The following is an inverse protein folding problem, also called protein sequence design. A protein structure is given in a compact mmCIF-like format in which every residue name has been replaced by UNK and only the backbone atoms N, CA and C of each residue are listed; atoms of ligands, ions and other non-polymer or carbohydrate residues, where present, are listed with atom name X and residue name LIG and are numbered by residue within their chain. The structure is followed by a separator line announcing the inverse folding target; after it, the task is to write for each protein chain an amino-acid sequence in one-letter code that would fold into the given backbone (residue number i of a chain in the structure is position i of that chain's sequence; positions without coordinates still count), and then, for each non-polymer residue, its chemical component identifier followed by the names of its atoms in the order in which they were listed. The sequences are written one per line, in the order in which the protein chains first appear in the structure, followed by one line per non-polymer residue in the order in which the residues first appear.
data_IF_779042715087
#
_entry.id   IF_779042715087
#
_cell.length_a   1.000
_cell.length_b   1.000
_cell.length_c   1.000
_cell.angle_alpha   90.00
_cell.angle_beta   90.00
_cell.angle_gamma   90.00
#
_symmetry.space_group_name_H-M   'P 1'
#
loop_
_entity.id
_entity.type
_entity.pdbx_description
1 polymer ?
#
# COMPACT_ATOMS: atom_id res chain seq x y z
N UNK A 1 -4.74 -9.14 -23.73
CA UNK A 1 -6.21 -9.57 -23.77
C UNK A 1 -6.31 -9.68 -21.87
N UNK A 2 -7.31 -9.12 -21.68
CA UNK A 2 -7.83 -9.26 -20.07
C UNK A 2 -8.17 -10.70 -19.82
N UNK A 3 -7.73 -11.51 -18.87
CA UNK A 3 -7.96 -13.09 -18.51
C UNK A 3 -8.90 -12.93 -17.57
N UNK A 4 -10.92 -13.23 -18.45
CA UNK A 4 -11.77 -13.26 -17.29
C UNK A 4 -11.43 -13.59 -15.93
N UNK A 5 -12.18 -12.88 -15.14
CA UNK A 5 -12.21 -13.67 -13.63
C UNK A 5 -12.41 -14.26 -12.95
N UNK A 6 -11.82 -15.60 -12.36
CA UNK A 6 -11.73 -16.42 -11.91
C UNK A 6 -12.63 -16.56 -10.70
N UNK A 7 -13.93 -17.27 -11.41
CA UNK A 7 -15.35 -17.26 -10.36
C UNK A 7 -14.86 -18.43 -9.07
N UNK A 8 -14.19 -18.98 -9.11
CA UNK A 8 -13.89 -20.36 -8.15
C UNK A 8 -12.66 -20.09 -6.95
N UNK A 9 -12.23 -18.49 -6.73
CA UNK A 9 -10.92 -18.62 -6.49
C UNK A 9 -12.07 -17.41 -5.15
N UNK A 10 -12.58 -17.73 -4.12
CA UNK A 10 -12.75 -16.99 -2.48
C UNK A 10 -11.63 -16.02 -2.41
N UNK A 11 -11.92 -14.56 -2.74
CA UNK A 11 -10.71 -14.00 -2.33
C UNK A 11 -10.74 -13.46 -0.57
N UNK A 12 -9.74 -14.41 0.23
CA UNK A 12 -8.79 -14.98 1.45
C UNK A 12 -7.79 -14.09 1.92
N UNK A 13 -8.04 -13.88 2.59
CA UNK A 13 -6.27 -13.47 3.12
C UNK A 13 -4.95 -13.84 3.18
N UNK A 14 -5.00 -15.26 2.44
CA UNK A 14 -3.83 -15.96 1.89
C UNK A 14 -3.86 -15.39 0.54
N UNK A 15 -4.28 -15.12 -0.57
CA UNK A 15 -4.55 -14.47 -1.65
C UNK A 15 -4.35 -13.27 -1.86
N UNK A 16 -4.24 -12.23 -1.14
CA UNK A 16 -4.31 -10.89 -0.73
C UNK A 16 -2.04 -10.80 0.09
N UNK A 17 -2.09 -11.79 0.60
CA UNK A 17 -0.88 -11.75 0.98
C UNK A 17 0.39 -12.29 0.48
N UNK A 18 -0.54 -13.18 -0.56
CA UNK A 18 0.37 -13.41 -2.11
C UNK A 18 0.48 -12.80 -3.18
N UNK A 19 -0.59 -11.98 -3.05
CA UNK A 19 -0.76 -10.58 -3.88
C UNK A 19 0.41 -9.41 -3.31
N UNK A 20 0.04 -9.30 -2.13
CA UNK A 20 1.13 -8.14 -1.93
C UNK A 20 2.63 -8.28 -1.88
N UNK A 21 2.82 -10.21 -1.96
CA UNK A 21 4.31 -10.05 -1.55
C UNK A 21 5.19 -10.17 -2.86
N UNK A 22 4.07 -9.62 -3.75
CA UNK A 22 4.90 -9.17 -5.22
C UNK A 22 4.92 -7.63 -5.16
N UNK A 23 4.67 -7.12 -4.41
CA UNK A 23 4.87 -5.94 -3.60
C UNK A 23 6.72 -5.39 -3.33
N UNK A 24 6.89 -6.65 -2.30
CA UNK A 24 8.08 -6.69 -1.62
C UNK A 24 9.51 -6.56 -2.73
N UNK A 25 10.26 -5.19 -2.02
CA UNK A 25 11.41 -4.97 -2.27
C UNK A 25 12.43 -5.84 -0.84
N UNK A 26 13.40 -6.12 -1.30
CA UNK A 26 14.52 -6.71 0.12
C UNK A 26 15.97 -5.92 -0.54
N UNK A 27 16.15 -5.62 0.75
CA UNK A 27 17.24 -4.15 0.67
C UNK A 27 17.90 -5.20 1.59
N UNK A 28 19.40 -5.45 1.86
CA UNK A 28 20.29 -5.64 3.09
C UNK A 28 20.92 -4.58 3.08
N UNK A 29 20.29 -3.78 4.61
CA UNK A 29 20.65 -2.86 5.28
C UNK A 29 20.93 -3.40 6.76
N UNK A 30 22.08 -2.74 7.32
CA UNK A 30 22.01 -3.18 8.55
C UNK A 30 23.28 -3.87 9.20
N UNK A 31 23.29 -4.07 10.18
CA UNK A 31 24.55 -4.99 11.08
C UNK A 31 24.83 -6.38 9.91
N UNK A 32 25.80 -6.60 10.05
CA UNK A 32 26.18 -8.52 9.29
C UNK A 32 26.03 -9.29 9.87
N UNK A 33 24.32 -10.07 10.11
CA UNK A 33 24.09 -10.93 10.88
C UNK A 33 23.68 -12.35 10.21
N UNK A 34 24.08 -12.22 8.84
CA UNK A 34 23.74 -13.12 8.48
C UNK A 34 25.17 -14.18 7.38
N UNK A 35 24.99 -15.50 7.54
CA UNK A 35 26.33 -16.03 6.97
C UNK A 35 26.35 -16.04 5.16
N UNK A 36 27.25 -14.75 4.25
CA UNK A 36 27.30 -14.88 3.10
C UNK A 36 28.29 -16.27 2.38
N UNK A 37 27.19 -17.45 2.03
CA UNK A 37 28.12 -18.95 2.28
C UNK A 37 28.79 -18.72 1.03
N UNK A 38 28.11 -17.98 -0.29
CA UNK A 38 29.13 -18.07 -1.66
C UNK A 38 30.35 -17.45 -1.26
N UNK A 39 30.26 -16.19 -0.71
CA UNK A 39 31.43 -15.23 -0.96
C UNK A 39 32.17 -16.21 0.48
N UNK A 40 31.67 -16.57 1.25
CA UNK A 40 32.55 -17.10 2.26
C UNK A 40 33.41 -18.59 1.51
N UNK A 41 32.59 -19.20 0.60
CA UNK A 41 32.86 -20.88 0.27
C UNK A 41 34.24 -19.68 -0.89
N UNK A 42 34.17 -18.68 -1.93
CA UNK A 42 34.94 -18.43 -2.78
C UNK A 42 36.21 -17.74 -1.58
N UNK A 43 35.89 -17.68 -0.85
CA UNK A 43 37.39 -16.63 -0.10
C UNK A 43 38.09 -17.66 0.49
N UNK A 44 37.21 -18.78 0.91
CA UNK A 44 38.13 -19.98 1.61
C UNK A 44 38.77 -20.77 0.86
N UNK A 45 38.20 -20.63 -0.77
CA UNK A 45 39.01 -21.43 -1.78
C UNK A 45 39.93 -20.62 -2.04
N UNK A 46 40.17 -18.95 -2.38
CA UNK A 46 41.26 -18.26 -2.46
C UNK A 46 42.65 -18.17 -1.06
N UNK A 47 41.85 -18.69 -0.49
CA UNK A 47 42.88 -18.90 0.80
C UNK A 47 43.68 -20.21 1.55
N UNK A 48 43.60 -20.72 0.17
CA UNK A 48 44.51 -21.81 0.25
C UNK A 48 43.79 -23.18 1.58
N UNK A 49 42.48 -22.65 1.42
CA UNK A 49 41.48 -23.67 2.15
C UNK A 49 41.51 -23.72 3.52
N UNK A 50 42.05 -22.32 4.61
CA UNK A 50 41.67 -21.32 5.40
C UNK A 50 40.56 -21.12 5.44
N UNK A 51 39.56 -21.14 6.38
CA UNK A 51 38.43 -20.85 6.49
C UNK A 51 37.86 -19.12 7.09
N UNK A 52 37.71 -18.72 5.72
CA UNK A 52 37.45 -17.49 5.85
C UNK A 52 35.69 -16.76 6.01
N UNK A 53 35.44 -16.34 6.83
CA UNK A 53 34.00 -16.13 6.77
C UNK A 53 33.45 -14.94 6.40
N UNK A 54 32.05 -14.26 5.50
CA UNK A 54 32.23 -13.67 5.04
C UNK A 54 30.13 -13.42 5.57
N UNK A 55 30.51 -12.36 6.28
CA UNK A 55 29.27 -12.23 7.00
C UNK A 55 28.20 -10.59 5.80
N UNK A 56 27.55 -10.71 5.95
CA UNK A 56 26.11 -9.72 5.02
C UNK A 56 24.96 -9.35 5.77
N UNK A 57 24.70 -8.33 5.26
CA UNK A 57 23.22 -7.77 6.33
C UNK A 57 22.40 -8.69 5.84
N UNK A 58 21.46 -8.68 6.67
CA UNK A 58 19.98 -9.29 6.88
C UNK A 58 18.85 -9.01 5.39
N UNK A 59 18.23 -9.30 5.08
CA UNK A 59 17.66 -9.06 3.93
C UNK A 59 16.25 -8.60 4.58
N UNK A 60 15.68 -7.51 4.89
CA UNK A 60 14.78 -6.77 4.92
C UNK A 60 14.26 -5.90 4.03
N UNK A 61 12.36 -6.48 4.03
CA UNK A 61 11.67 -5.50 3.07
C UNK A 61 11.19 -4.24 3.63
N UNK A 62 11.52 -3.41 2.61
CA UNK A 62 12.21 -1.77 2.37
C UNK A 62 10.72 -1.04 2.24
N UNK A 63 9.78 -1.47 1.40
CA UNK A 63 8.79 -1.00 0.89
C UNK A 63 7.80 -0.28 2.20
N UNK A 64 7.44 0.88 1.55
CA UNK A 64 6.70 1.69 2.59
C UNK A 64 5.28 1.75 1.42
N UNK A 65 4.45 1.50 2.40
CA UNK A 65 2.59 1.78 2.04
C UNK A 65 2.18 2.61 2.37
N UNK A 66 1.76 3.10 1.24
CA UNK A 66 0.16 3.76 1.63
C UNK A 66 -1.19 3.65 1.34
N UNK A 67 -2.05 3.47 1.88
CA UNK A 67 -2.95 2.77 1.65
C UNK A 67 -4.49 3.63 1.85
N UNK A 68 -5.12 4.05 1.34
CA UNK A 68 -6.14 4.65 1.16
C UNK A 68 -7.52 3.90 0.27
N UNK A 69 -8.57 4.05 2.06
CA UNK A 69 -9.35 2.48 1.71
C UNK A 69 -10.94 3.70 1.90
N UNK A 70 -11.75 3.47 0.90
CA UNK A 70 -12.99 3.97 0.60
C UNK A 70 -13.58 3.60 2.01
N UNK A 71 -14.40 4.80 2.09
CA UNK A 71 -15.63 4.18 3.32
C UNK A 71 -16.80 5.01 2.68
N UNK A 72 -17.88 4.32 2.59
CA UNK A 72 -19.05 4.73 2.55
C UNK A 72 -20.63 3.47 2.23
N UNK A 73 -21.09 4.30 2.69
CA UNK A 73 -22.53 2.99 2.66
C UNK A 73 -22.57 2.03 1.69
N UNK A 74 -22.18 2.05 0.34
CA UNK A 74 -21.91 1.15 -0.36
C UNK A 74 -20.59 -0.16 -0.33
N UNK A 75 -19.66 0.32 0.61
CA UNK A 75 -18.77 -0.09 1.35
C UNK A 75 -19.05 -1.01 2.25
N UNK A 76 -20.31 -1.36 3.21
CA UNK A 76 -20.61 -2.05 3.69
C UNK A 76 -20.40 -3.72 3.58
N UNK A 77 -20.75 -3.98 2.23
CA UNK A 77 -20.96 -5.49 1.52
C UNK A 77 -19.38 -5.99 1.78
N UNK A 78 -18.39 -5.13 1.65
CA UNK A 78 -16.71 -5.39 1.21
C UNK A 78 -16.29 -5.24 2.64
N UNK A 79 -16.72 -4.64 3.83
CA UNK A 79 -16.01 -4.28 5.11
C UNK A 79 -15.41 -5.45 5.27
N UNK A 80 -15.97 -6.77 4.86
CA UNK A 80 -14.76 -7.70 5.95
C UNK A 80 -13.39 -8.34 4.64
N UNK A 81 -13.85 -7.93 3.19
CA UNK A 81 -12.79 -8.28 2.62
C UNK A 81 -11.76 -7.34 2.67
N UNK A 82 -12.19 -5.93 2.91
CA UNK A 82 -11.04 -4.69 3.24
C UNK A 82 -10.59 -5.38 4.90
N UNK A 83 -11.21 -5.69 6.06
CA UNK A 83 -10.61 -6.10 6.73
C UNK A 83 -9.43 -7.35 6.74
N UNK A 84 -9.99 -7.97 5.52
CA UNK A 84 -8.91 -9.21 5.57
C UNK A 84 -7.85 -8.65 4.73
N UNK A 85 -7.77 -7.98 3.74
CA UNK A 85 -7.07 -7.44 3.32
C UNK A 85 -5.92 -6.00 3.88
N UNK A 86 -6.49 -5.71 5.00
CA UNK A 86 -5.85 -4.86 5.91
C UNK A 86 -4.99 -5.34 7.23
N UNK A 87 -5.88 -6.99 7.32
CA UNK A 87 -4.78 -7.77 7.71
C UNK A 87 -3.52 -8.39 7.27
N UNK A 88 -3.88 -8.43 5.93
CA UNK A 88 -2.70 -9.07 5.27
C UNK A 88 -1.41 -8.21 5.05
N UNK A 89 -1.79 -7.22 4.84
CA UNK A 89 -0.79 -5.42 4.24
C UNK A 89 -0.12 -5.94 5.55
N UNK A 90 -0.64 -5.40 6.94
CA UNK A 90 -0.04 -5.39 8.27
C UNK A 90 0.58 -6.13 8.66
N UNK A 91 0.30 -7.69 8.22
CA UNK A 91 1.34 -8.42 8.48
C UNK A 91 2.53 -8.34 7.46
N UNK A 92 2.66 -8.14 6.27
CA UNK A 92 3.57 -8.42 5.48
C UNK A 92 4.49 -7.13 4.71
N UNK A 93 4.17 -5.76 5.36
CA UNK A 93 4.50 -4.28 5.87
C UNK A 93 4.86 -3.84 6.81
N UNK A 94 6.05 -3.66 7.11
CA UNK A 94 6.01 -3.09 8.41
C UNK A 94 6.25 -1.54 8.00
N UNK A 95 6.26 -0.97 7.67
CA UNK A 95 5.87 0.73 7.09
C UNK A 95 4.91 0.87 6.44
N UNK A 96 3.40 0.29 7.00
CA UNK A 96 1.96 0.77 6.23
C UNK A 96 1.29 1.69 7.23
N UNK A 97 0.45 2.74 6.12
CA UNK A 97 0.16 4.08 6.62
C UNK A 97 -1.28 3.91 6.21
N UNK A 98 -2.37 4.43 6.64
CA UNK A 98 -3.34 4.10 6.55
C UNK A 98 -4.56 4.88 6.22
N UNK A 99 -4.94 5.54 5.60
CA UNK A 99 -6.02 7.00 5.04
C UNK A 99 -7.46 6.42 4.77
N UNK A 100 -8.16 6.90 5.15
CA UNK A 100 -9.85 6.74 4.64
C UNK A 100 -10.35 8.11 3.30
N UNK A 101 -10.95 7.50 2.60
CA UNK A 101 -11.60 9.24 1.82
C UNK A 101 -13.02 8.21 1.87
N UNK A 102 -14.05 9.33 0.92
CA UNK A 102 -15.55 8.77 0.49
C UNK A 102 -15.86 9.16 -0.52
N UNK A 103 -15.65 8.09 -1.79
CA UNK A 103 -16.04 7.98 -2.81
C UNK A 103 -14.50 8.10 -4.09
N UNK A 104 -14.31 9.64 -3.75
CA UNK A 104 -12.68 9.95 -4.31
C UNK A 104 -12.16 10.52 -3.29
N UNK A 105 -10.73 10.48 -2.97
CA UNK A 105 -9.87 11.11 -2.63
C UNK A 105 -9.56 12.61 -2.90
N UNK A 106 -10.52 13.42 -2.51
CA UNK A 106 -10.38 15.08 -3.10
C UNK A 106 -9.65 15.83 -2.12
N UNK A 107 -10.12 17.07 -1.47
CA UNK A 107 -9.16 17.91 -0.42
C UNK A 107 -9.02 17.25 0.88
N UNK A 108 -9.59 16.59 1.51
CA UNK A 108 -9.31 16.22 2.51
C UNK A 108 -9.29 14.02 2.51
N UNK A 109 -8.23 13.57 3.80
CA UNK A 109 -8.14 12.23 3.89
C UNK A 109 -8.60 12.69 5.15
N UNK A 110 -8.98 11.12 6.39
CA UNK A 110 -9.35 10.89 7.44
C UNK A 110 -7.96 9.62 7.90
N UNK A 111 -7.72 9.75 9.14
CA UNK A 111 -6.99 8.66 9.53
C UNK A 111 -8.10 7.57 10.65
N UNK A 112 -9.51 8.12 10.53
CA UNK A 112 -10.19 7.33 11.50
C UNK A 112 -11.39 7.02 10.91
N UNK A 113 -11.66 5.89 10.48
CA UNK A 113 -13.40 5.63 9.56
C UNK A 113 -14.34 5.94 10.34
N UNK A 114 -14.43 6.84 12.09
CA UNK A 114 -15.47 7.54 12.90
C UNK A 114 -15.49 8.79 11.78
N UNK A 115 -14.83 9.21 10.51
CA UNK A 115 -14.85 10.50 9.99
C UNK A 115 -14.65 12.01 11.39
N UNK A 116 -14.10 11.56 12.01
CA UNK A 116 -14.39 12.83 13.28
C UNK A 116 -13.44 13.98 12.53
N UNK A 117 -14.45 15.72 12.40
CA UNK A 117 -14.03 16.56 11.96
C UNK A 117 -12.92 16.89 12.34
N UNK A 118 -12.05 17.00 13.17
CA UNK A 118 -10.85 17.16 14.16
C UNK A 118 -9.78 16.32 13.73
N UNK A 119 -10.05 15.45 12.37
CA UNK A 119 -8.95 14.31 12.25
C UNK A 119 -8.79 14.18 10.78
N UNK A 120 -9.38 15.61 9.83
CA UNK A 120 -9.27 15.91 8.54
C UNK A 120 -7.76 16.00 8.34
N UNK A 121 -7.16 14.97 7.39
CA UNK A 121 -5.78 15.73 6.76
C UNK A 121 -5.75 16.37 5.33
N UNK A 122 -5.13 17.34 5.40
CA UNK A 122 -5.48 17.66 3.55
C UNK A 122 -4.42 16.94 2.59
N UNK A 123 -5.28 16.54 1.48
CA UNK A 123 -4.47 15.48 0.66
C UNK A 123 -3.15 16.19 0.16
N UNK A 124 -2.97 17.56 0.60
CA UNK A 124 -2.04 18.10 -0.68
C UNK A 124 -0.72 17.61 0.81
N UNK A 125 -0.90 17.66 2.04
CA UNK A 125 -0.17 17.52 3.28
C UNK A 125 0.41 16.01 2.98
N UNK A 126 -0.41 14.84 2.76
CA UNK A 126 -0.22 13.70 2.01
C UNK A 126 0.38 13.92 0.87
N UNK A 127 0.64 14.15 -0.06
CA UNK A 127 1.38 14.53 -1.42
C UNK A 127 2.51 14.81 -0.65
N UNK A 128 2.69 15.76 -0.25
CA UNK A 128 3.91 16.39 0.07
C UNK A 128 4.95 15.29 1.09
N UNK A 129 4.26 15.26 1.64
CA UNK A 129 4.48 13.68 3.32
C UNK A 129 5.03 12.21 2.44
N UNK A 130 4.50 11.86 1.22
CA UNK A 130 4.75 10.45 0.99
C UNK A 130 5.59 10.75 -0.49
N UNK A 131 7.53 10.44 -0.08
CA UNK A 131 8.24 10.35 -1.05
C UNK A 131 7.48 9.46 -2.05
N UNK A 132 8.55 9.43 -3.70
CA UNK A 132 8.20 8.71 -4.60
C UNK A 132 8.34 7.02 -4.37
N UNK A 133 9.61 7.16 -3.16
CA UNK A 133 9.73 5.66 -2.44
C UNK A 133 8.37 4.94 -1.77
N UNK A 134 6.90 5.38 -1.25
CA UNK A 134 6.15 4.92 -1.14
C UNK A 134 5.40 4.08 -2.45
N UNK A 135 4.60 2.97 -2.12
CA UNK A 135 3.35 2.53 -3.42
C UNK A 135 1.99 2.94 -2.69
N UNK A 136 1.52 3.22 -3.35
CA UNK A 136 -0.04 4.12 -2.89
C UNK A 136 -0.75 2.46 -3.23
N UNK A 137 -1.44 2.18 -2.44
CA UNK A 137 -3.16 1.32 -2.89
C UNK A 137 -4.25 1.85 -2.32
N UNK A 138 -5.06 1.99 -3.76
CA UNK A 138 -6.50 2.75 -3.12
C UNK A 138 -7.35 1.68 -3.43
N UNK A 139 -8.28 1.19 -2.30
CA UNK A 139 -9.36 0.85 -2.41
C UNK A 139 -10.49 1.24 -2.23
N UNK A 140 -11.51 0.99 -3.41
CA UNK A 140 -12.87 0.58 -2.89
C UNK A 140 -13.59 0.15 -3.73
N UNK A 141 -14.66 0.21 -4.12
CA UNK A 141 -15.80 -0.43 -4.59
C UNK A 141 -16.02 -0.36 -5.85
N UNK A 142 -15.86 0.82 -6.53
CA UNK A 142 -15.50 1.21 -7.96
C UNK A 142 -16.77 1.91 -8.16
N UNK A 143 -17.90 2.15 -7.18
CA UNK A 143 -19.46 2.80 -7.55
C UNK A 143 -19.33 4.21 -7.58
N UNK A 144 -18.43 4.79 -8.30
CA UNK A 144 -18.28 6.13 -8.45
C UNK A 144 -19.21 6.82 -9.20
N UNK A 145 -19.95 7.79 -9.25
CA UNK A 145 -21.03 8.33 -9.49
C UNK A 145 -19.89 9.23 -10.90
N UNK A 146 -20.12 9.09 -12.23
CA UNK A 146 -19.47 10.37 -12.95
C UNK A 146 -19.51 11.56 -12.82
N UNK A 147 -20.02 11.90 -11.86
CA UNK A 147 -20.06 13.48 -11.16
C UNK A 147 -19.03 13.78 -10.40
N UNK A 148 -19.18 12.67 -9.37
CA UNK A 148 -18.38 12.40 -8.46
C UNK A 148 -16.66 12.92 -9.12
N UNK A 149 -16.42 12.42 -10.14
CA UNK A 149 -15.19 12.15 -10.93
C UNK A 149 -14.68 14.02 -11.60
N UNK A 150 -15.95 13.60 -12.34
CA UNK A 150 -15.52 14.84 -13.68
C UNK A 150 -15.84 16.26 -13.50
N UNK A 151 -16.85 16.41 -12.02
CA UNK A 151 -17.06 17.71 -12.09
C UNK A 151 -16.90 18.41 -10.71
N UNK A 152 -16.89 19.97 -10.84
CA UNK A 152 -16.50 20.42 -9.63
C UNK A 152 -17.84 20.64 -8.58
N UNK A 153 -17.85 20.73 -7.49
CA UNK A 153 -18.96 20.13 -6.42
C UNK A 153 -19.87 19.15 -6.54
N UNK A 154 -18.88 18.30 -7.17
CA UNK A 154 -19.65 16.68 -7.72
C UNK A 154 -19.35 16.09 -5.95
N UNK A 155 -18.46 16.36 -4.83
CA UNK A 155 -18.35 15.76 -3.44
C UNK A 155 -19.86 15.90 -2.90
N UNK A 156 -20.18 14.48 -2.16
CA UNK A 156 -21.10 14.12 -1.47
C UNK A 156 -21.05 15.04 0.22
N UNK A 157 -19.81 15.09 0.38
CA UNK A 157 -19.64 15.47 1.62
C UNK A 157 -18.98 16.94 1.32
N UNK A 158 -18.92 17.66 0.61
CA UNK A 158 -18.73 19.09 0.63
C UNK A 158 -18.56 19.61 -0.76
N UNK A 159 -18.38 21.03 -0.75
CA UNK A 159 -18.34 21.57 -2.30
C UNK A 159 -16.50 21.67 -2.55
N UNK A 160 -16.55 20.85 -3.46
CA UNK A 160 -15.03 20.71 -4.14
C UNK A 160 -14.89 21.37 -5.26
N UNK A 161 -13.95 21.70 -5.17
CA UNK A 161 -13.47 23.32 -6.37
C UNK A 161 -12.50 22.18 -7.40
N UNK A 162 -12.38 21.15 -7.57
CA UNK A 162 -11.11 20.81 -8.25
C UNK A 162 -12.37 19.44 -8.55
N UNK A 163 -11.96 18.50 -9.64
CA UNK A 163 -12.97 17.58 -9.86
C UNK A 163 -11.89 16.58 -9.35
N UNK A 164 -12.36 15.30 -8.90
CA UNK A 164 -12.07 14.28 -8.16
C UNK A 164 -10.90 13.25 -9.30
N UNK A 165 -11.40 13.61 -10.58
CA UNK A 165 -10.27 12.99 -11.78
C UNK A 165 -8.99 13.53 -11.27
N UNK A 166 -8.93 14.88 -11.28
CA UNK A 166 -7.79 15.92 -11.33
C UNK A 166 -6.77 15.36 -9.75
N UNK A 167 -7.72 14.91 -8.60
CA UNK A 167 -6.78 14.30 -7.47
C UNK A 167 -6.34 12.89 -7.75
N UNK A 168 -7.40 12.49 -8.65
CA UNK A 168 -6.89 10.72 -8.78
C UNK A 168 -5.46 10.79 -9.68
N UNK A 169 -5.42 12.08 -10.59
CA UNK A 169 -3.87 12.66 -11.68
C UNK A 169 -2.90 12.62 -10.86
N UNK A 170 -3.21 13.16 -9.81
CA UNK A 170 -1.82 13.75 -8.74
C UNK A 170 -1.56 12.18 -8.18
N UNK A 171 -2.56 11.85 -7.57
CA UNK A 171 -2.02 10.33 -6.67
C UNK A 171 -0.95 9.21 -7.53
N UNK A 172 -2.01 8.93 -8.80
CA UNK A 172 -1.27 7.81 -9.55
C UNK A 172 -0.19 8.46 -10.38
#
# INVERSE_FOLDING_TARGET
QFKDYDDQVELGTRNFKVALRRLRRFAREGAELELDLDDTIASTARNAGHLDLRMVPERHNTVKVLMLLDVGGSMDDHIGRVEELFSAARSEFRNLEVYYFHNCPYESLWQSNRRRQNERFDTWDVLRKYNPDWRLIIVGDATMSPYEILQPGGSVEHYNKEPGAQWMRRLL
#
